data_IF_444789809101
#
_entry.id   IF_444789809101
#
_cell.length_a   1.000
_cell.length_b   1.000
_cell.length_c   1.000
_cell.angle_alpha   90.00
_cell.angle_beta   90.00
_cell.angle_gamma   90.00
#
_symmetry.space_group_name_H-M   'P 1'
#
loop_
_entity.id
_entity.type
_entity.pdbx_description
1 polymer ?
#
# COMPACT_ATOMS: atom_id res chain seq x y z
N UNK A 1 -14.98 8.38 11.12
CA UNK A 1 -14.43 7.17 11.19
C UNK A 1 -13.69 6.51 10.22
N UNK A 2 -12.27 6.50 9.93
CA UNK A 2 -11.97 5.74 8.56
C UNK A 2 -11.79 4.20 8.75
N UNK A 3 -12.72 3.31 7.99
CA UNK A 3 -12.44 2.20 7.53
C UNK A 3 -11.12 1.80 6.99
N UNK A 4 -10.21 1.25 7.49
CA UNK A 4 -9.13 0.56 7.19
C UNK A 4 -9.25 -0.01 5.77
N UNK A 5 -8.67 0.06 4.28
CA UNK A 5 -8.96 -1.12 3.60
C UNK A 5 -7.75 -2.37 3.35
N UNK A 6 -7.99 -3.24 2.92
CA UNK A 6 -8.96 -4.76 3.10
C UNK A 6 -8.23 -5.55 3.66
N UNK A 7 -8.70 -5.71 4.77
CA UNK A 7 -9.06 -7.41 5.66
C UNK A 7 -9.44 -8.18 5.33
N UNK A 8 -10.58 -8.13 4.90
CA UNK A 8 -11.45 -8.74 3.87
C UNK A 8 -10.66 -10.32 3.24
N UNK A 9 -10.12 -9.96 1.99
CA UNK A 9 -9.85 -10.82 0.66
C UNK A 9 -8.72 -11.67 1.29
N UNK A 10 -7.48 -10.97 2.61
CA UNK A 10 -6.54 -11.71 2.98
C UNK A 10 -7.31 -13.11 4.10
N UNK A 11 -8.41 -12.48 4.99
CA UNK A 11 -8.73 -13.08 6.27
C UNK A 11 -9.60 -14.25 5.31
N UNK A 12 -10.78 -14.06 4.35
CA UNK A 12 -11.15 -14.86 3.23
C UNK A 12 -10.12 -16.17 2.67
N UNK A 13 -9.11 -15.75 2.21
CA UNK A 13 -8.00 -16.38 1.46
C UNK A 13 -7.68 -17.29 2.37
N UNK A 14 -6.91 -17.10 3.93
CA UNK A 14 -6.58 -17.58 5.17
C UNK A 14 -7.35 -18.80 5.13
N UNK A 15 -8.72 -18.19 5.63
CA UNK A 15 -10.36 -19.50 6.11
C UNK A 15 -10.44 -20.26 4.50
N UNK A 16 -10.45 -19.73 3.48
CA UNK A 16 -10.63 -21.05 2.80
C UNK A 16 -9.22 -21.70 2.16
N UNK A 17 -8.09 -22.02 2.84
CA UNK A 17 -7.26 -22.68 3.37
C UNK A 17 -6.09 -22.32 1.80
N UNK A 18 -6.05 -21.16 1.00
CA UNK A 18 -5.65 -20.44 -0.04
C UNK A 18 -4.09 -20.24 0.09
N UNK A 19 -3.47 -21.50 1.14
CA UNK A 19 -1.88 -20.82 1.20
C UNK A 19 -1.33 -20.98 0.01
N UNK A 20 0.18 -20.09 -0.16
CA UNK A 20 0.81 -21.07 -0.99
C UNK A 20 2.18 -21.11 -0.58
N UNK A 21 3.12 -21.91 -0.97
CA UNK A 21 4.49 -21.85 -0.73
C UNK A 21 4.97 -20.12 -1.25
N UNK A 22 6.28 -19.90 0.05
CA UNK A 22 6.77 -18.05 -0.39
C UNK A 22 7.21 -18.66 -2.34
N UNK A 23 7.22 -17.65 -2.66
CA UNK A 23 8.04 -17.43 -3.79
C UNK A 23 9.26 -17.89 -3.55
N UNK A 24 10.24 -18.27 -4.25
CA UNK A 24 11.80 -18.32 -4.37
C UNK A 24 12.35 -17.00 -4.63
N UNK A 25 11.62 -15.84 -4.91
CA UNK A 25 12.27 -14.67 -5.11
C UNK A 25 12.01 -13.82 -4.33
N UNK A 26 11.43 -14.38 -3.46
CA UNK A 26 10.76 -13.01 -2.64
C UNK A 26 11.91 -12.76 -1.53
N UNK A 27 12.64 -13.92 -1.00
CA UNK A 27 13.60 -13.37 -0.75
C UNK A 27 14.58 -12.22 -0.95
N UNK A 28 15.24 -12.43 -2.03
CA UNK A 28 15.78 -11.45 -3.27
C UNK A 28 14.88 -10.05 -3.11
N UNK A 29 13.57 -10.00 -3.51
CA UNK A 29 13.03 -9.17 -3.50
C UNK A 29 12.58 -7.95 -2.07
N UNK A 30 12.35 -8.97 -1.12
CA UNK A 30 12.44 -8.57 0.53
C UNK A 30 14.22 -7.43 0.62
N UNK A 31 15.09 -8.16 0.32
CA UNK A 31 16.49 -7.68 0.60
C UNK A 31 16.90 -6.38 -0.53
N UNK A 32 16.22 -5.98 -1.68
CA UNK A 32 16.64 -5.32 -2.56
C UNK A 32 15.24 -3.92 -1.44
N UNK A 33 14.02 -4.13 -0.76
CA UNK A 33 13.19 -3.19 -0.50
C UNK A 33 14.15 -2.57 0.60
N UNK A 34 14.75 -3.83 1.68
CA UNK A 34 15.68 -3.19 2.74
C UNK A 34 16.84 -2.61 2.44
N UNK A 35 17.29 -2.83 1.26
CA UNK A 35 18.88 -1.95 0.63
C UNK A 35 18.08 -0.60 0.54
N UNK A 36 16.99 -0.45 -0.19
CA UNK A 36 16.18 1.07 -0.72
C UNK A 36 15.75 1.64 0.33
N UNK A 37 15.24 1.10 1.53
CA UNK A 37 15.35 2.15 2.78
C UNK A 37 15.97 2.25 3.87
N UNK A 38 17.74 1.15 4.03
CA UNK A 38 18.80 1.80 4.25
C UNK A 38 19.31 3.01 3.45
N UNK A 39 19.15 2.85 2.19
CA UNK A 39 19.61 4.02 1.43
C UNK A 39 18.97 5.39 1.68
N UNK A 40 17.52 5.49 1.95
CA UNK A 40 16.34 6.15 1.89
C UNK A 40 17.16 7.17 3.60
N UNK A 41 16.77 5.86 4.37
CA UNK A 41 17.15 6.64 5.88
C UNK A 41 18.65 7.21 6.06
N UNK A 42 19.74 6.68 5.40
CA UNK A 42 20.55 7.41 5.19
C UNK A 42 21.00 9.22 4.30
N UNK A 43 20.00 9.15 3.18
CA UNK A 43 19.93 10.28 2.99
C UNK A 43 18.89 11.16 3.95
N UNK A 44 17.70 10.88 4.38
CA UNK A 44 16.74 11.65 5.21
C UNK A 44 17.75 11.84 6.86
N UNK A 45 19.00 11.34 7.34
CA UNK A 45 19.73 11.27 8.31
C UNK A 45 20.67 12.48 8.23
N UNK A 46 21.25 12.58 6.91
CA UNK A 46 22.12 13.68 6.18
C UNK A 46 21.31 14.69 5.95
N UNK A 47 19.60 15.05 5.64
CA UNK A 47 18.91 15.81 5.76
C UNK A 47 18.49 16.56 6.89
N UNK A 48 18.88 16.05 7.75
CA UNK A 48 18.12 16.22 9.56
C UNK A 48 19.26 17.04 10.11
N UNK A 49 20.40 16.53 9.61
CA UNK A 49 21.60 17.09 10.08
C UNK A 49 22.07 18.18 9.60
N UNK A 50 21.60 18.43 8.61
CA UNK A 50 21.94 19.77 7.18
C UNK A 50 20.51 20.60 8.32
N UNK A 51 19.40 19.71 7.88
CA UNK A 51 18.50 20.87 8.86
C UNK A 51 19.06 21.68 10.17
N UNK A 52 19.64 20.58 11.27
CA UNK A 52 20.23 20.95 12.07
C UNK A 52 21.20 22.07 12.17
N UNK A 53 21.83 21.88 11.62
CA UNK A 53 22.70 23.08 10.95
C UNK A 53 22.35 24.26 10.66
N UNK A 54 21.35 24.14 9.39
CA UNK A 54 20.71 25.68 9.35
C UNK A 54 20.24 26.01 10.02
N UNK A 55 19.18 25.63 10.89
CA UNK A 55 18.66 26.37 12.10
C UNK A 55 19.85 27.05 13.20
N UNK A 56 20.76 27.16 13.52
CA UNK A 56 21.66 27.32 13.87
C UNK A 56 22.70 28.26 13.71
N UNK A 57 22.34 28.63 12.32
CA UNK A 57 22.26 29.99 11.58
C UNK A 57 21.59 31.37 11.87
N UNK A 58 22.08 32.25 11.75
CA UNK A 58 21.52 33.29 11.85
C UNK A 58 21.37 34.35 10.47
N UNK A 59 20.49 34.65 9.92
CA UNK A 59 20.65 35.64 8.72
C UNK A 59 19.69 34.21 7.78
N UNK A 60 20.33 34.52 6.07
CA UNK A 60 20.00 34.51 5.06
C UNK A 60 20.30 32.27 5.12
N UNK A 61 20.86 31.57 5.94
CA UNK A 61 20.88 29.83 6.86
C UNK A 61 19.27 29.95 6.90
N UNK A 62 18.28 30.77 7.64
CA UNK A 62 16.85 30.65 8.28
C UNK A 62 16.04 30.34 7.17
N UNK A 63 16.08 31.10 6.36
CA UNK A 63 15.08 30.97 4.76
C UNK A 63 15.65 29.52 4.18
N UNK A 64 16.88 28.91 4.09
CA UNK A 64 17.13 27.84 3.82
C UNK A 64 16.56 26.45 4.40
N UNK A 65 16.55 26.52 5.92
CA UNK A 65 15.81 25.49 6.62
C UNK A 65 14.19 25.34 6.67
N UNK A 66 13.74 26.28 5.90
CA UNK A 66 12.59 25.71 5.69
C UNK A 66 12.53 24.93 4.43
N UNK A 67 12.89 25.46 3.40
CA UNK A 67 12.96 24.64 2.29
C UNK A 67 13.60 22.74 2.57
N UNK A 68 14.62 23.09 3.40
CA UNK A 68 14.93 21.51 3.92
C UNK A 68 14.37 20.58 4.93
N UNK A 69 13.57 21.28 5.72
CA UNK A 69 12.79 20.72 6.37
C UNK A 69 10.95 20.25 5.42
N UNK A 70 10.99 20.72 4.53
CA UNK A 70 9.92 20.19 3.61
C UNK A 70 10.45 19.54 3.04
N UNK A 71 12.20 19.36 2.75
CA UNK A 71 12.21 17.92 1.87
C UNK A 71 12.66 16.75 2.75
N UNK A 72 12.95 17.20 3.90
CA UNK A 72 13.02 15.82 5.15
C UNK A 72 11.11 15.40 5.46
N UNK A 73 10.60 16.55 5.59
CA UNK A 73 9.33 15.65 5.44
C UNK A 73 8.75 14.60 4.22
N UNK A 74 9.12 15.26 2.75
CA UNK A 74 8.44 14.94 1.74
C UNK A 74 9.25 13.39 2.00
N UNK A 75 10.66 12.91 2.04
CA UNK A 75 11.76 11.76 2.49
C UNK A 75 11.14 11.09 3.31
N UNK A 76 10.37 11.25 4.52
CA UNK A 76 9.66 11.10 5.60
C UNK A 76 8.53 9.70 4.87
N UNK A 77 7.54 10.96 4.20
CA UNK A 77 6.32 9.86 3.76
C UNK A 77 7.00 9.04 2.56
N UNK A 78 7.72 9.33 1.90
CA UNK A 78 8.50 8.11 1.09
C UNK A 78 8.86 7.12 1.93
N UNK A 79 9.66 7.26 2.97
CA UNK A 79 9.62 5.73 3.41
C UNK A 79 8.84 5.36 4.01
N UNK A 80 7.95 6.18 4.72
CA UNK A 80 6.81 5.80 5.15
C UNK A 80 6.40 4.63 3.93
N UNK A 81 5.76 5.07 3.20
CA UNK A 81 5.44 4.58 1.65
C UNK A 81 6.02 3.15 1.59
N UNK A 82 7.14 3.33 1.30
CA UNK A 82 8.33 2.36 1.37
C UNK A 82 7.91 0.93 2.48
N UNK A 83 7.73 1.55 3.70
CA UNK A 83 7.79 0.46 4.85
C UNK A 83 6.04 -0.54 4.37
N UNK A 84 5.08 0.61 4.15
CA UNK A 84 4.21 -0.02 4.12
C UNK A 84 3.94 -0.93 3.25
N UNK A 85 4.84 -1.04 2.13
CA UNK A 85 4.93 -1.99 1.24
C UNK A 85 5.41 -2.89 1.24
N UNK A 86 6.54 -2.91 2.08
CA UNK A 86 7.57 -4.15 2.40
C UNK A 86 6.54 -4.71 3.42
N UNK A 87 5.59 -4.33 4.32
CA UNK A 87 5.25 -4.98 5.24
C UNK A 87 3.86 -6.01 4.83
N UNK A 88 2.87 -5.16 3.94
CA UNK A 88 1.95 -5.61 2.86
C UNK A 88 2.62 -6.93 2.06
N UNK A 89 3.67 -7.00 1.73
CA UNK A 89 4.19 -8.01 1.14
C UNK A 89 4.89 -8.94 1.96
N UNK A 90 5.05 -9.07 3.02
CA UNK A 90 5.79 -9.87 4.14
C UNK A 90 4.22 -10.83 4.29
N UNK A 91 3.57 -9.80 5.23
CA UNK A 91 1.94 -10.52 5.48
C UNK A 91 1.28 -11.31 4.21
N UNK A 92 1.35 -10.59 3.20
CA UNK A 92 0.58 -11.59 1.49
C UNK A 92 1.40 -12.67 1.21
N UNK A 93 3.04 -13.35 1.69
CA UNK A 93 3.46 -14.07 0.98
C UNK A 93 3.20 -15.10 1.18
N UNK A 94 2.31 -16.23 1.75
CA UNK A 94 1.79 -17.05 1.71
C UNK A 94 0.53 -17.16 1.25
N UNK A 95 -0.43 -16.24 0.60
CA UNK A 95 -1.70 -15.82 0.50
C UNK A 95 -1.93 -15.59 -1.23
N UNK A 96 -2.54 -16.61 -1.74
CA UNK A 96 -2.80 -16.37 -2.87
C UNK A 96 -4.16 -15.65 -3.01
N UNK A 97 -4.05 -14.42 -3.08
CA UNK A 97 -5.83 -14.23 -3.09
C UNK A 97 -6.16 -13.15 -4.36
N UNK A 98 -5.23 -13.56 -5.48
CA UNK A 98 -5.76 -13.99 -6.84
C UNK A 98 -7.22 -14.80 -6.94
N UNK A 99 -6.81 -16.13 -6.39
CA UNK A 99 -7.59 -17.43 -6.43
C UNK A 99 -9.41 -17.05 -5.59
N UNK A 100 -8.59 -16.24 -4.28
CA UNK A 100 -9.76 -16.06 -3.36
C UNK A 100 -10.82 -15.07 -3.56
N UNK A 101 -10.26 -14.33 -4.52
CA UNK A 101 -10.92 -13.05 -5.21
C UNK A 101 -11.94 -12.97 -6.44
N UNK A 102 -11.24 -14.13 -7.44
CA UNK A 102 -11.89 -14.61 -8.14
C UNK A 102 -13.28 -15.77 -8.40
N UNK A 103 -13.37 -16.93 -7.17
CA UNK A 103 -13.61 -18.07 -7.23
C UNK A 103 -14.20 -17.70 -5.68
N UNK A 104 -14.04 -17.05 -4.81
CA UNK A 104 -14.53 -17.11 -2.93
C UNK A 104 -15.29 -15.98 -3.05
N UNK A 105 -14.75 -15.11 -3.07
CA UNK A 105 -15.95 -13.73 -3.14
C UNK A 105 -16.81 -13.44 -4.25
N UNK A 106 -18.40 -13.23 -3.73
CA UNK A 106 -18.88 -12.19 -4.80
C UNK A 106 -18.46 -11.04 -4.63
N UNK A 107 -18.36 -11.38 -6.38
CA UNK A 107 -17.98 -9.67 -7.14
C UNK A 107 -18.84 -8.38 -6.62
N UNK A 108 -20.35 -8.81 -5.99
CA UNK A 108 -21.39 -7.81 -5.89
C UNK A 108 -20.88 -7.32 -4.24
N UNK A 109 -20.73 -7.93 -3.67
CA UNK A 109 -19.88 -7.42 -2.28
C UNK A 109 -19.12 -6.38 -2.52
N UNK A 110 -17.92 -6.80 -3.55
CA UNK A 110 -16.81 -5.84 -3.86
C UNK A 110 -17.19 -4.84 -4.59
N UNK A 111 -17.99 -4.88 -5.13
CA UNK A 111 -18.62 -3.68 -6.26
C UNK A 111 -19.74 -2.88 -5.57
N UNK A 112 -20.75 -3.36 -4.27
CA UNK A 112 -21.23 -2.28 -3.68
C UNK A 112 -20.34 -1.37 -2.81
N UNK A 113 -19.23 -2.29 -2.23
CA UNK A 113 -18.40 -1.71 -1.53
C UNK A 113 -17.67 -0.04 -2.17
N UNK A 114 -17.27 -0.35 -3.33
CA UNK A 114 -16.47 0.50 -4.36
C UNK A 114 -17.31 1.72 -4.52
N UNK A 115 -18.54 1.22 -4.50
CA UNK A 115 -19.54 2.63 -4.89
C UNK A 115 -20.08 3.05 -3.69
N UNK A 116 -19.85 2.70 -2.55
CA UNK A 116 -20.17 3.10 -1.09
C UNK A 116 -19.04 4.02 -0.46
N UNK A 117 -17.74 3.56 -1.00
CA UNK A 117 -16.40 4.13 -0.25
C UNK A 117 -15.79 5.24 -1.60
N UNK A 118 -16.44 5.33 -2.93
CA UNK A 118 -16.13 5.96 -4.02
C UNK A 118 -14.86 5.67 -4.75
N UNK A 119 -14.36 4.32 -4.57
CA UNK A 119 -13.11 3.73 -5.03
C UNK A 119 -13.57 3.66 -6.29
N UNK A 120 -12.33 3.38 -7.19
CA UNK A 120 -12.45 2.97 -9.01
C UNK A 120 -12.91 1.99 -8.99
N UNK A 121 -13.36 1.14 -9.50
CA UNK A 121 -13.57 -0.21 -9.81
C UNK A 121 -12.02 -0.63 -10.61
N UNK A 122 -11.65 -0.13 -10.94
CA UNK A 122 -10.64 -0.84 -11.83
C UNK A 122 -9.33 -0.66 -11.41
N UNK A 123 -9.33 -0.33 -9.98
CA UNK A 123 -8.42 -0.16 -9.20
C UNK A 123 -8.32 -1.44 -7.67
N UNK A 124 -9.54 -2.55 -8.05
CA UNK A 124 -10.04 -3.40 -7.61
C UNK A 124 -9.82 -4.66 -8.64
N UNK A 125 -10.40 -4.33 -9.57
CA UNK A 125 -10.69 -5.56 -10.94
C UNK A 125 -9.74 -4.85 -11.84
N UNK A 126 -8.83 -5.71 -12.52
CA UNK A 126 -8.40 -5.85 -14.03
C UNK A 126 -9.11 -5.85 -14.87
N UNK A 127 -8.83 -5.44 -16.44
CA UNK A 127 -9.80 -5.49 -17.34
C UNK A 127 -10.27 -6.73 -17.19
N UNK A 128 -9.74 -7.93 -17.16
CA UNK A 128 -10.29 -9.07 -17.83
C UNK A 128 -11.26 -9.43 -16.57
N UNK A 129 -11.10 -9.20 -15.12
CA UNK A 129 -11.76 -9.33 -14.72
C UNK A 129 -12.90 -8.19 -14.42
N UNK A 130 -13.43 -7.31 -14.97
CA UNK A 130 -14.47 -6.28 -15.20
C UNK A 130 -15.51 -6.94 -16.48
N UNK A 131 -14.86 -8.02 -17.30
CA UNK A 131 -15.46 -8.22 -18.33
C UNK A 131 -16.01 -9.71 -17.98
N UNK A 132 -15.45 -10.45 -17.09
CA UNK A 132 -15.74 -11.69 -16.11
C UNK A 132 -16.93 -10.91 -15.49
N UNK A 133 -17.46 -10.03 -14.39
CA UNK A 133 -18.15 -9.50 -13.39
C UNK A 133 -18.88 -8.54 -14.18
N UNK A 134 -18.95 -8.77 -15.55
CA UNK A 134 -20.45 -7.50 -15.77
C UNK A 134 -21.69 -7.67 -15.57
N UNK A 135 -22.09 -9.03 -15.04
CA UNK A 135 -23.64 -8.66 -14.47
C UNK A 135 -23.34 -8.60 -13.14
N UNK A 136 -22.29 -8.31 -12.15
CA UNK A 136 -22.57 -7.88 -10.95
C UNK A 136 -22.18 -5.82 -10.93
N UNK A 137 -21.82 -5.52 -11.94
CA UNK A 137 -21.41 -4.08 -12.28
C UNK A 137 -22.68 -3.24 -11.78
N UNK A 138 -24.16 -3.83 -11.90
CA UNK A 138 -25.12 -3.02 -11.84
C UNK A 138 -25.91 -3.14 -10.20
N UNK A 139 -25.26 -3.49 -9.24
CA UNK A 139 -25.61 -3.83 -7.78
C UNK A 139 -25.40 -2.62 -7.23
N UNK A 140 -26.60 -2.08 -6.14
CA UNK A 140 -26.87 -1.00 -5.46
C UNK A 140 -25.81 -1.10 -4.08
N UNK A 141 -25.22 0.39 -3.90
CA UNK A 141 -24.66 0.56 -3.13
C UNK A 141 -24.49 -0.30 -1.73
N UNK A 142 -25.79 -0.39 -1.38
CA UNK A 142 -26.62 -1.19 0.09
C UNK A 142 -26.38 -2.55 -0.09
N UNK A 143 -26.41 -3.05 -1.15
CA UNK A 143 -26.04 -4.66 -0.86
C UNK A 143 -25.36 -5.30 -0.10
N UNK A 144 -26.32 -6.40 0.43
CA UNK A 144 -25.31 -7.16 1.71
C UNK A 144 -25.34 -8.65 1.19
N UNK A 145 -24.81 -9.66 1.10
CA UNK A 145 -24.80 -10.97 1.31
C UNK A 145 -25.14 -11.58 2.51
#
# INVERSE_FOLDING_TARGET
MSVPPPRLPAQVAILCNHQRSVAKTHGNQMEKIQEKLAGLNAELKELEDDLRAAQKGKGDGKKNADALASKVERKKQAIAKVELAARSKEDLKTVALGTSKINYMDPRITVAWCKRNEVPIEKIFNKSLLGKFNWAMDVEPTFRW
#
